data_IF_277853289807
#
_entry.id   IF_277853289807
#
_cell.length_a   1.000
_cell.length_b   1.000
_cell.length_c   1.000
_cell.angle_alpha   90.00
_cell.angle_beta   90.00
_cell.angle_gamma   90.00
#
_symmetry.space_group_name_H-M   'P 1'
#
loop_
_entity.id
_entity.type
_entity.pdbx_description
1 polymer ?
#
# COMPACT_ATOMS: atom_id res chain seq x y z
N UNK A 1 7.70 -5.69 -15.52
CA UNK A 1 8.31 -6.55 -14.58
C UNK A 1 6.78 -6.90 -14.37
N UNK A 2 6.69 -8.14 -13.65
CA UNK A 2 5.09 -8.78 -13.17
C UNK A 2 4.97 -7.67 -12.00
N UNK A 3 4.05 -7.19 -11.96
CA UNK A 3 3.54 -6.38 -10.63
C UNK A 3 3.22 -6.94 -9.66
N UNK A 4 2.86 -8.34 -9.69
CA UNK A 4 2.78 -9.75 -8.72
C UNK A 4 3.85 -9.81 -7.78
N UNK A 5 5.23 -9.64 -8.28
CA UNK A 5 6.56 -10.28 -7.65
C UNK A 5 7.05 -9.36 -6.73
N UNK A 6 7.63 -9.01 -5.80
CA UNK A 6 8.24 -8.04 -5.04
C UNK A 6 8.54 -8.68 -3.58
N UNK A 7 10.19 -8.15 -3.19
CA UNK A 7 10.81 -8.44 -1.88
C UNK A 7 10.86 -7.23 -1.23
N UNK A 8 11.11 -7.23 0.08
CA UNK A 8 11.13 -5.88 0.45
C UNK A 8 11.97 -6.51 1.89
N UNK A 9 13.03 -5.90 1.98
CA UNK A 9 13.96 -5.87 3.40
C UNK A 9 14.02 -4.50 4.05
N UNK A 10 13.06 -5.03 5.19
CA UNK A 10 13.80 -3.30 6.23
C UNK A 10 13.97 -3.75 7.45
N UNK A 11 14.97 -2.59 8.13
CA UNK A 11 15.71 -2.65 9.21
C UNK A 11 15.16 -1.39 9.88
N UNK A 12 14.86 -1.41 10.66
CA UNK A 12 14.16 -0.88 11.84
C UNK A 12 14.61 -0.72 13.49
N UNK A 13 15.50 -0.40 14.13
CA UNK A 13 15.71 0.14 15.49
C UNK A 13 16.50 -1.31 15.92
N UNK A 14 17.41 -1.53 15.01
CA UNK A 14 18.15 -3.08 15.21
C UNK A 14 17.23 -4.62 14.90
N UNK A 15 15.65 -4.41 14.73
CA UNK A 15 15.14 -5.43 13.70
C UNK A 15 14.82 -5.47 12.12
N UNK A 16 15.01 -6.36 11.92
CA UNK A 16 14.82 -6.97 10.41
C UNK A 16 13.30 -7.52 9.87
N UNK A 17 12.65 -6.72 9.23
CA UNK A 17 11.27 -7.37 8.68
C UNK A 17 11.39 -7.50 7.00
N UNK A 18 11.20 -8.25 7.08
CA UNK A 18 11.23 -9.62 5.71
C UNK A 18 9.75 -9.54 4.92
N UNK A 19 9.04 -8.82 3.80
CA UNK A 19 8.22 -9.02 3.15
C UNK A 19 7.86 -9.44 1.76
N UNK A 20 7.36 -10.14 1.31
CA UNK A 20 7.26 -10.13 -0.57
C UNK A 20 6.23 -10.99 -0.72
N UNK A 21 6.33 -10.80 -2.34
CA UNK A 21 5.36 -11.64 -3.07
C UNK A 21 6.06 -12.39 -4.15
N UNK A 22 5.25 -13.80 -4.25
CA UNK A 22 5.80 -14.20 -5.28
C UNK A 22 4.57 -14.73 -6.91
N UNK A 23 3.88 -13.48 -6.98
CA UNK A 23 2.67 -13.37 -7.55
C UNK A 23 1.11 -14.54 -7.02
N UNK A 24 1.37 -15.33 -6.23
CA UNK A 24 0.48 -16.08 -5.55
C UNK A 24 -0.07 -15.88 -4.30
N UNK A 25 1.13 -16.00 -3.20
CA UNK A 25 1.45 -15.74 -1.55
C UNK A 25 1.72 -14.42 -1.45
N UNK A 26 1.47 -13.62 -0.75
CA UNK A 26 1.74 -12.27 -0.06
C UNK A 26 2.83 -12.78 1.35
N UNK A 27 3.47 -12.43 1.64
CA UNK A 27 4.24 -12.66 2.93
C UNK A 27 4.84 -11.94 4.05
N UNK A 28 4.83 -11.55 5.29
CA UNK A 28 5.81 -10.94 5.98
C UNK A 28 6.43 -11.76 7.16
N UNK A 29 7.81 -11.52 7.39
CA UNK A 29 8.09 -11.99 8.89
C UNK A 29 8.41 -10.78 9.69
N UNK A 30 7.79 -10.84 11.09
CA UNK A 30 8.26 -9.58 11.58
C UNK A 30 8.86 -10.49 12.86
N UNK A 31 10.18 -9.98 13.27
CA UNK A 31 10.66 -10.42 14.33
C UNK A 31 9.68 -10.73 15.77
N UNK A 32 8.74 -10.67 15.94
CA UNK A 32 7.79 -10.53 17.67
C UNK A 32 6.61 -10.81 17.02
N UNK A 33 5.81 -11.16 15.60
CA UNK A 33 5.17 -12.00 15.21
C UNK A 33 5.14 -13.65 14.60
N UNK A 34 6.47 -13.46 14.01
CA UNK A 34 6.93 -14.51 13.22
C UNK A 34 6.54 -14.34 12.11
N UNK A 35 7.00 -15.34 10.79
CA UNK A 35 5.87 -15.71 9.44
C UNK A 35 4.44 -15.66 9.57
N UNK A 36 3.79 -15.22 8.32
CA UNK A 36 2.32 -14.63 8.57
C UNK A 36 2.36 -14.94 6.36
N UNK A 37 1.11 -15.54 6.08
CA UNK A 37 0.90 -14.88 4.45
C UNK A 37 -0.23 -14.08 4.67
N UNK A 38 -0.44 -13.14 3.63
CA UNK A 38 -2.03 -12.18 3.64
C UNK A 38 -2.41 -13.06 3.31
N UNK A 39 -4.27 -12.51 3.64
CA UNK A 39 -5.39 -13.10 3.08
C UNK A 39 -5.40 -12.27 2.00
N UNK A 40 -6.56 -12.93 0.69
CA UNK A 40 -7.01 -12.01 -0.20
C UNK A 40 -6.28 -11.71 -1.38
N UNK A 41 -6.37 -11.35 -2.04
CA UNK A 41 -5.93 -10.95 -3.47
C UNK A 41 -4.88 -10.11 -3.45
N UNK A 42 -3.92 -10.42 -4.58
CA UNK A 42 -2.36 -9.67 -4.41
C UNK A 42 -2.42 -8.67 -4.62
N UNK A 43 -1.88 -7.88 -3.35
CA UNK A 43 -1.47 -6.34 -3.20
C UNK A 43 0.09 -5.91 -3.77
N UNK A 44 0.39 -5.06 -4.87
CA UNK A 44 0.96 -4.51 -5.15
C UNK A 44 1.57 -3.79 -3.58
N UNK A 45 3.43 -3.59 -3.83
CA UNK A 45 3.54 -3.35 -2.50
C UNK A 45 3.70 -2.01 -2.97
N UNK A 46 3.08 -1.02 -1.41
CA UNK A 46 2.52 0.43 -1.47
C UNK A 46 3.30 1.35 -2.55
N UNK A 47 4.60 1.45 -1.97
CA UNK A 47 5.53 1.64 -2.92
C UNK A 47 5.97 2.08 -4.75
N UNK A 48 5.66 0.79 -5.23
CA UNK A 48 5.32 0.99 -6.30
C UNK A 48 3.91 1.56 -6.81
N UNK A 49 3.64 1.60 -5.87
CA UNK A 49 2.04 2.71 -6.60
C UNK A 49 2.43 4.20 -6.16
N UNK A 50 3.40 4.78 -5.29
CA UNK A 50 4.01 5.76 -4.69
C UNK A 50 4.94 5.94 -5.46
N UNK A 51 4.74 5.71 -7.02
CA UNK A 51 6.12 6.49 -7.65
C UNK A 51 7.37 5.77 -7.97
N UNK A 52 7.18 4.19 -7.35
CA UNK A 52 8.40 3.23 -7.73
C UNK A 52 8.21 3.13 -9.09
N UNK A 53 6.88 2.61 -9.59
CA UNK A 53 6.44 2.38 -11.03
C UNK A 53 5.63 3.04 -11.37
N UNK A 54 6.03 3.99 -12.53
CA UNK A 54 5.12 4.62 -12.94
C UNK A 54 3.90 3.98 -13.79
N UNK A 55 4.23 2.75 -14.55
CA UNK A 55 3.25 1.88 -15.76
C UNK A 55 2.40 1.50 -14.48
N UNK A 56 2.58 0.72 -13.23
CA UNK A 56 1.59 0.17 -11.92
C UNK A 56 0.62 1.18 -11.82
N UNK A 57 0.89 1.98 -11.42
CA UNK A 57 0.62 3.22 -11.08
C UNK A 57 -0.50 3.85 -12.28
N UNK A 58 0.19 4.13 -13.36
CA UNK A 58 -0.93 4.76 -14.65
C UNK A 58 -2.11 3.48 -14.64
N UNK A 59 -1.44 2.01 -14.63
CA UNK A 59 -2.83 0.66 -14.98
C UNK A 59 -3.66 0.74 -13.86
N UNK A 60 -3.14 0.88 -12.67
CA UNK A 60 -4.60 1.30 -11.04
C UNK A 60 -5.50 2.48 -12.23
N UNK A 61 -5.37 3.63 -12.02
CA UNK A 61 -5.99 4.46 -12.70
C UNK A 61 -6.35 4.43 -13.99
N UNK A 62 -6.41 3.44 -14.90
CA UNK A 62 -6.91 3.39 -16.23
C UNK A 62 -8.46 3.78 -16.32
N UNK A 63 -9.07 3.04 -15.23
CA UNK A 63 -10.82 3.04 -14.98
C UNK A 63 -10.79 4.13 -14.19
N UNK A 64 -10.20 5.03 -13.65
CA UNK A 64 -10.79 5.85 -12.62
C UNK A 64 -11.29 7.02 -13.01
N UNK A 65 -12.33 7.49 -12.15
CA UNK A 65 -13.13 8.78 -12.40
C UNK A 65 -12.15 9.97 -12.00
N UNK A 66 -12.29 10.49 -13.00
CA UNK A 66 -11.74 12.16 -12.72
C UNK A 66 -12.86 12.58 -12.54
N UNK A 67 -12.38 13.55 -10.97
CA UNK A 67 -13.21 14.21 -10.39
C UNK A 67 -12.92 15.32 -10.24
N UNK A 68 -11.75 15.85 -11.74
CA UNK A 68 -11.69 17.14 -11.59
C UNK A 68 -10.65 17.63 -11.32
N UNK A 69 -10.04 19.20 -10.70
CA UNK A 69 -8.93 19.53 -10.99
C UNK A 69 -8.98 20.27 -9.37
N UNK A 70 -7.51 20.16 -9.02
CA UNK A 70 -6.86 21.02 -7.82
C UNK A 70 -5.79 21.10 -7.70
N UNK A 71 -5.18 21.79 -7.35
CA UNK A 71 -3.89 22.89 -7.01
C UNK A 71 -3.23 21.59 -5.71
N UNK A 72 -2.10 21.32 -5.37
CA UNK A 72 -1.81 20.55 -4.84
C UNK A 72 -0.58 21.46 -4.72
N UNK A 73 0.39 22.11 -4.13
CA UNK A 73 1.25 22.81 -3.49
C UNK A 73 1.43 23.78 -4.97
N UNK A 74 2.28 23.43 -6.14
CA UNK A 74 2.50 24.06 -6.72
C UNK A 74 2.12 24.11 -8.22
N UNK A 75 1.97 22.42 -8.33
CA UNK A 75 1.55 21.82 -9.06
C UNK A 75 -0.51 21.77 -9.66
N UNK A 76 -0.56 22.84 -10.63
CA UNK A 76 -2.67 22.53 -10.85
C UNK A 76 -2.07 20.47 -11.25
N UNK A 77 -3.64 20.31 -11.12
CA UNK A 77 -3.18 18.85 -10.79
C UNK A 77 -4.98 18.40 -11.44
N UNK A 78 -4.77 17.20 -12.08
CA UNK A 78 -6.41 16.27 -12.45
C UNK A 78 -6.64 15.53 -10.97
N UNK A 79 -7.88 15.31 -10.67
CA UNK A 79 -7.86 14.60 -9.54
C UNK A 79 -8.29 13.33 -10.05
N UNK A 80 -8.11 12.07 -9.96
CA UNK A 80 -8.73 10.62 -10.81
C UNK A 80 -9.01 10.16 -9.33
N UNK A 81 -9.82 9.03 -9.29
CA UNK A 81 -10.54 8.51 -7.87
C UNK A 81 -10.65 6.99 -8.68
N UNK A 82 -10.01 6.40 -7.58
CA UNK A 82 -10.52 4.53 -7.79
C UNK A 82 -11.26 4.01 -6.32
N UNK A 83 -11.92 2.71 -6.71
CA UNK A 83 -12.38 2.51 -5.11
C UNK A 83 -12.23 1.28 -5.96
N UNK A 84 -11.62 0.11 -4.99
CA UNK A 84 -11.80 -1.21 -4.96
C UNK A 84 -13.51 -1.60 -4.88
N UNK A 85 -13.97 -2.47 -5.74
CA UNK A 85 -14.97 -2.77 -6.00
C UNK A 85 -15.70 -4.40 -4.99
N UNK A 86 -16.55 -4.10 -4.52
CA UNK A 86 -17.23 -5.29 -3.44
C UNK A 86 -16.86 -6.02 -3.20
N UNK A 87 -16.76 -6.99 -4.40
CA UNK A 87 -16.05 -8.66 -4.22
C UNK A 87 -14.76 -8.87 -3.90
N UNK A 88 -13.44 -7.53 -4.46
CA UNK A 88 -12.12 -7.56 -3.98
C UNK A 88 -11.92 -7.09 -2.64
N UNK A 89 -13.27 -6.38 -1.86
CA UNK A 89 -12.90 -5.89 -0.77
C UNK A 89 -13.39 -7.19 0.59
N UNK A 90 -14.73 -8.25 0.16
CA UNK A 90 -15.15 -9.04 0.70
C UNK A 90 -14.42 -10.07 0.68
N UNK A 91 -13.54 -10.37 -0.21
CA UNK A 91 -12.20 -11.31 -0.34
C UNK A 91 -11.30 -10.94 0.71
N UNK A 92 -11.17 -10.14 1.48
CA UNK A 92 -10.36 -9.54 2.51
C UNK A 92 -10.51 -9.63 4.10
N UNK A 93 -11.51 -9.58 3.84
CA UNK A 93 -12.20 -10.12 5.37
C UNK A 93 -11.97 -11.20 6.26
N UNK A 94 -11.41 -10.78 7.50
CA UNK A 94 -10.42 -12.24 8.40
C UNK A 94 -11.08 -12.04 9.61
N UNK A 95 -11.70 -13.22 10.07
CA UNK A 95 -12.18 -13.24 11.33
C UNK A 95 -13.66 -11.87 11.55
N UNK A 96 -13.59 -11.37 12.82
CA UNK A 96 -14.66 -10.57 12.82
C UNK A 96 -14.25 -9.08 12.09
N UNK A 97 -13.27 -9.11 11.44
CA UNK A 97 -12.99 -7.97 10.45
C UNK A 97 -13.51 -7.80 9.64
N UNK A 98 -14.42 -7.00 8.60
CA UNK A 98 -14.71 -6.51 7.62
C UNK A 98 -13.79 -5.27 7.16
N UNK A 99 -13.56 -5.57 5.79
CA UNK A 99 -13.21 -4.27 5.06
C UNK A 99 -14.39 -3.70 4.35
N UNK A 100 -15.00 -2.57 4.47
CA UNK A 100 -16.10 -1.87 3.89
C UNK A 100 -15.55 -1.17 2.58
N UNK A 101 -14.79 -0.32 2.79
CA UNK A 101 -13.92 0.71 1.67
C UNK A 101 -13.14 0.53 1.55
N UNK A 102 -12.42 1.02 0.31
CA UNK A 102 -10.83 0.97 -0.24
C UNK A 102 -10.93 1.87 -1.54
N UNK A 103 -10.32 2.83 -1.22
CA UNK A 103 -10.37 4.24 -2.18
C UNK A 103 -9.31 4.88 -2.65
N UNK A 104 -8.51 4.81 -3.65
CA UNK A 104 -7.13 5.96 -4.01
C UNK A 104 -7.94 7.02 -4.51
N UNK A 105 -7.01 7.94 -4.61
CA UNK A 105 -7.17 9.36 -5.14
C UNK A 105 -5.48 9.74 -5.43
N UNK A 106 -5.27 9.58 -6.90
CA UNK A 106 -4.05 10.30 -7.50
C UNK A 106 -4.14 11.76 -7.96
N UNK A 107 -3.41 12.63 -7.59
CA UNK A 107 -3.42 13.86 -7.67
C UNK A 107 -2.11 13.94 -9.09
N UNK A 108 -2.23 13.88 -10.68
CA UNK A 108 -1.09 13.53 -11.62
C UNK A 108 -1.20 15.48 -11.99
N UNK A 109 -0.17 15.60 -11.70
CA UNK A 109 0.50 17.02 -12.71
C UNK A 109 -0.25 17.39 -14.30
N UNK A 110 -0.97 18.46 -14.36
CA UNK A 110 -1.77 18.78 -16.10
C UNK A 110 -0.08 19.01 -16.81
N UNK A 111 0.93 19.78 -16.00
CA UNK A 111 1.79 20.27 -16.94
C UNK A 111 3.19 18.87 -17.50
N UNK A 112 3.30 17.86 -16.40
CA UNK A 112 4.33 16.78 -16.56
C UNK A 112 3.23 14.88 -16.71
N UNK A 113 2.11 15.23 -15.89
CA UNK A 113 1.38 14.36 -16.19
C UNK A 113 1.87 12.48 -14.96
N UNK A 114 3.07 13.37 -14.07
CA UNK A 114 3.45 12.85 -12.96
C UNK A 114 2.29 12.81 -11.79
N UNK A 115 2.60 11.84 -11.18
CA UNK A 115 1.83 11.49 -9.69
C UNK A 115 2.09 12.92 -8.62
N UNK A 116 1.91 13.65 -7.93
CA UNK A 116 2.14 14.85 -7.23
C UNK A 116 1.72 14.19 -5.84
N UNK A 117 0.51 13.61 -5.91
CA UNK A 117 0.28 13.45 -4.56
C UNK A 117 -0.91 11.71 -4.58
N UNK A 118 -0.76 11.19 -3.43
CA UNK A 118 -1.70 10.01 -3.48
C UNK A 118 -1.91 9.75 -2.40
N UNK A 119 -3.55 9.62 -1.94
CA UNK A 119 -4.38 9.45 -0.86
C UNK A 119 -4.70 8.21 -1.13
N UNK A 120 -4.58 7.19 0.03
CA UNK A 120 -5.09 6.01 0.23
C UNK A 120 -5.95 5.61 1.29
N UNK A 121 -7.45 5.37 1.32
CA UNK A 121 -7.99 5.54 2.21
C UNK A 121 -8.61 4.12 2.52
N UNK A 122 -8.65 3.52 3.93
CA UNK A 122 -9.26 2.39 4.23
C UNK A 122 -10.13 2.41 5.14
N UNK A 123 -11.35 1.63 5.20
CA UNK A 123 -11.99 1.68 6.40
C UNK A 123 -12.43 0.07 6.40
N UNK A 124 -12.27 -0.26 7.56
CA UNK A 124 -12.47 -1.77 8.55
C UNK A 124 -13.48 -1.72 9.40
N UNK A 125 -14.67 -2.64 9.56
CA UNK A 125 -15.29 -2.60 10.57
C UNK A 125 -15.07 -3.74 11.48
N UNK A 126 -14.59 -3.85 12.93
CA UNK A 126 -14.69 -4.85 13.24
C UNK A 126 -15.75 -5.32 14.34
N UNK A 127 -16.25 -6.41 14.69
CA UNK A 127 -17.51 -7.21 15.15
C UNK A 127 -17.60 -8.49 15.56
N UNK A 128 -16.68 -8.23 16.83
CA UNK A 128 -16.94 -9.36 18.03
C UNK A 128 -18.06 -9.49 18.57
N UNK A 129 -18.22 -11.05 18.62
CA UNK A 129 -19.79 -11.93 19.37
C UNK A 129 -19.66 -10.81 20.78
N UNK A 130 -20.55 -10.58 21.19
CA UNK A 130 -20.83 -9.85 22.79
C UNK A 130 -20.15 -8.37 22.77
N UNK A 131 -19.66 -7.59 21.52
CA UNK A 131 -18.98 -6.52 22.28
C UNK A 131 -19.58 -6.03 21.20
N UNK A 132 -19.43 -4.15 21.06
CA UNK A 132 -19.75 -3.06 20.18
C UNK A 132 -18.86 -3.19 19.22
N UNK A 133 -19.23 -2.92 17.87
CA UNK A 133 -18.83 -2.73 17.14
C UNK A 133 -17.84 -1.76 16.67
N UNK A 134 -16.80 -1.38 16.16
CA UNK A 134 -15.30 -0.50 16.03
C UNK A 134 -15.54 -0.27 14.63
N UNK A 135 -15.26 0.82 14.08
CA UNK A 135 -14.79 1.31 12.87
C UNK A 135 -13.18 1.83 13.07
N UNK A 136 -11.90 1.37 11.91
CA UNK A 136 -11.05 1.58 11.60
C UNK A 136 -11.12 2.24 10.55
N UNK A 137 -10.83 3.47 10.42
CA UNK A 137 -10.18 4.36 8.97
C UNK A 137 -8.68 4.69 9.38
N UNK A 138 -8.19 4.01 8.28
CA UNK A 138 -6.88 4.51 7.94
C UNK A 138 -6.48 5.01 6.86
N UNK A 139 -6.06 6.39 6.36
CA UNK A 139 -5.67 7.35 5.58
C UNK A 139 -4.57 7.87 5.45
N UNK A 140 -3.89 7.67 4.50
CA UNK A 140 -2.08 7.05 3.50
C UNK A 140 -2.25 8.25 2.69
N UNK A 141 -1.85 9.77 3.27
CA UNK A 141 -1.28 10.97 1.84
C UNK A 141 0.04 10.54 1.79
N UNK A 142 0.60 10.61 0.33
CA UNK A 142 2.10 10.42 0.12
C UNK A 142 1.89 11.94 -1.07
N UNK A 143 3.18 12.55 -0.58
CA UNK A 143 3.66 13.61 -1.55
C UNK A 143 4.73 12.90 -1.90
N UNK A 144 4.84 13.44 -3.64
CA UNK A 144 6.43 12.87 -3.94
C UNK A 144 7.12 13.85 -5.05
N UNK A 145 8.11 13.77 -5.02
CA UNK A 145 9.07 14.79 -5.69
C UNK A 145 10.10 14.31 -5.92
N UNK A 146 11.05 15.11 -6.71
CA UNK A 146 12.37 15.00 -6.91
C UNK A 146 12.38 13.40 -7.99
N UNK A 147 11.63 13.66 -9.02
CA UNK A 147 11.26 12.74 -10.48
C UNK A 147 12.87 12.85 -11.18
N UNK A 148 13.62 11.78 -11.02
CA UNK A 148 14.61 10.92 -11.83
C UNK A 148 14.87 10.76 -12.92
N UNK A 149 14.47 10.60 -14.06
CA UNK A 149 15.16 10.07 -15.38
C UNK A 149 15.79 8.96 -14.54
N UNK A 150 15.36 7.56 -14.60
CA UNK A 150 16.44 6.15 -14.61
C UNK A 150 15.83 5.25 -15.93
N UNK A 151 16.73 5.16 -16.79
CA UNK A 151 16.45 4.64 -18.51
C UNK A 151 14.88 4.30 -18.89
N UNK A 152 15.08 6.28 -19.02
CA UNK A 152 14.07 6.57 -19.78
C UNK A 152 12.51 6.28 -19.07
N UNK A 153 12.42 6.35 -17.41
CA UNK A 153 11.40 6.25 -16.71
C UNK A 153 11.67 7.35 -15.68
N UNK A 154 10.59 8.18 -15.18
CA UNK A 154 10.56 8.97 -14.35
C UNK A 154 10.18 8.82 -13.13
N UNK A 155 11.13 8.66 -12.31
CA UNK A 155 10.76 7.39 -10.84
C UNK A 155 10.92 9.12 -9.55
N UNK A 156 10.34 9.21 -8.49
CA UNK A 156 10.20 9.80 -7.83
C UNK A 156 11.31 8.96 -6.62
N UNK A 157 12.38 10.10 -6.72
CA UNK A 157 13.47 9.82 -5.41
C UNK A 157 13.20 10.19 -4.13
N UNK A 158 12.03 10.99 -3.93
CA UNK A 158 12.04 11.71 -2.58
C UNK A 158 10.60 11.55 -2.31
N UNK A 159 10.26 11.68 -1.14
CA UNK A 159 8.45 12.05 -0.71
C UNK A 159 8.42 12.11 0.96
N UNK A 160 6.77 12.43 1.10
CA UNK A 160 6.67 12.05 2.56
C UNK A 160 5.77 11.65 2.82
N UNK A 161 5.35 10.65 3.68
CA UNK A 161 4.21 9.78 3.88
C UNK A 161 3.75 10.26 4.95
N UNK A 162 2.00 10.22 4.93
CA UNK A 162 1.66 10.87 6.60
C UNK A 162 0.27 9.73 6.80
N UNK A 163 0.64 8.72 7.49
CA UNK A 163 -0.38 7.69 7.95
C UNK A 163 -1.23 8.13 8.90
N UNK A 164 -2.75 8.42 8.76
CA UNK A 164 -3.67 8.28 10.39
C UNK A 164 -4.78 7.38 10.48
N UNK A 165 -4.55 6.64 11.83
CA UNK A 165 -5.28 5.57 11.63
C UNK A 165 -6.46 5.82 13.07
N UNK A 166 -7.78 6.59 12.74
CA UNK A 166 -8.68 6.64 13.19
C UNK A 166 -9.79 5.44 13.67
N UNK A 167 -9.81 5.13 15.12
CA UNK A 167 -10.80 4.32 15.60
C UNK A 167 -11.96 5.28 16.19
N UNK A 168 -12.97 4.46 15.96
CA UNK A 168 -14.43 4.78 16.85
C UNK A 168 -15.42 4.27 17.14
N UNK A 169 -16.25 4.24 17.86
CA UNK A 169 -17.33 3.25 18.26
C UNK A 169 -18.74 3.33 17.59
N UNK A 170 -19.56 2.55 17.45
CA UNK A 170 -21.13 3.37 17.20
C UNK A 170 -22.09 3.55 18.52
N UNK A 171 -21.32 3.28 19.73
CA UNK A 171 -22.04 3.26 20.72
C UNK A 171 -21.16 3.81 21.85
N UNK A 172 -19.84 3.30 22.00
CA UNK A 172 -18.91 4.39 22.91
C UNK A 172 -18.21 5.72 22.24
N UNK A 173 -17.88 6.81 23.11
CA UNK A 173 -17.78 7.99 22.81
C UNK A 173 -15.96 7.90 22.86
N UNK A 174 -15.19 6.81 22.97
CA UNK A 174 -14.03 6.86 23.05
C UNK A 174 -13.17 6.58 21.53
N UNK A 175 -12.82 7.72 20.97
CA UNK A 175 -11.73 7.58 19.87
C UNK A 175 -10.65 7.73 20.04
N UNK A 176 -9.90 7.02 19.37
CA UNK A 176 -8.50 7.34 19.24
C UNK A 176 -7.77 7.57 18.10
N UNK A 177 -6.96 8.93 17.76
CA UNK A 177 -6.25 9.11 16.53
C UNK A 177 -4.83 9.01 16.71
N UNK A 178 -3.92 8.24 15.75
CA UNK A 178 -2.88 7.79 15.65
C UNK A 178 -2.65 8.44 14.54
N UNK A 179 -1.50 8.84 14.30
CA UNK A 179 -0.52 9.77 13.30
C UNK A 179 0.76 9.24 13.62
N UNK A 180 1.08 9.15 12.02
CA UNK A 180 2.91 8.28 11.64
C UNK A 180 3.15 9.17 10.46
N UNK A 181 4.01 9.63 10.57
CA UNK A 181 5.00 10.39 9.27
C UNK A 181 6.32 9.60 9.20
N UNK A 182 6.44 9.57 7.46
CA UNK A 182 7.43 8.91 6.99
C UNK A 182 7.83 10.20 6.07
N UNK A 183 9.07 10.07 6.36
CA UNK A 183 10.37 10.73 5.28
C UNK A 183 11.42 10.18 4.47
N UNK A 184 11.27 9.36 3.24
CA UNK A 184 11.86 8.72 2.43
C UNK A 184 12.68 9.23 1.36
N UNK A 185 13.94 8.61 1.39
CA UNK A 185 15.00 8.95 -0.09
C UNK A 185 14.97 7.50 -0.33
N UNK A 186 15.20 7.41 -2.15
CA UNK A 186 15.60 6.62 -2.91
C UNK A 186 17.39 7.47 -3.51
N UNK A 187 18.36 5.71 -3.22
CA UNK A 187 19.72 6.68 -3.02
C UNK A 187 19.85 5.80 -4.41
N UNK A 188 19.16 4.38 -5.02
CA UNK A 188 19.76 4.09 -5.88
C UNK A 188 18.15 3.09 -6.83
N UNK A 189 18.57 3.12 -8.32
CA UNK A 189 17.44 2.61 -8.96
C UNK A 189 17.87 1.79 -9.98
N UNK A 190 17.46 0.11 -10.15
CA UNK A 190 18.83 -0.18 -11.21
C UNK A 190 17.47 -1.42 -11.93
N UNK A 191 17.06 -0.64 -12.81
CA UNK A 191 16.91 -2.02 -14.06
C UNK A 191 17.52 -3.21 -14.59
N UNK A 192 16.83 -4.24 -14.94
CA UNK A 192 17.32 -5.47 -15.44
C UNK A 192 18.64 -6.18 -14.56
N UNK A 193 18.28 -5.95 -13.32
CA UNK A 193 19.11 -6.49 -12.65
C UNK A 193 20.24 -8.24 -12.84
N UNK A 194 21.28 -7.82 -13.33
CA UNK A 194 21.35 -9.22 -13.73
C UNK A 194 21.86 -9.92 -12.13
N UNK A 195 21.50 -11.23 -12.59
CA UNK A 195 21.30 -12.35 -11.43
C UNK A 195 19.80 -12.50 -10.72
N UNK A 196 18.83 -11.78 -10.51
CA UNK A 196 17.79 -11.55 -10.07
C UNK A 196 16.75 -12.70 -10.91
N UNK A 197 16.70 -13.79 -10.06
CA UNK A 197 16.21 -14.79 -10.36
C UNK A 197 14.48 -14.84 -9.75
N UNK A 198 13.54 -16.28 -10.34
CA UNK A 198 12.48 -16.49 -9.05
C UNK A 198 12.86 -16.33 -7.46
N UNK A 199 14.33 -16.90 -7.46
CA UNK A 199 14.67 -17.21 -6.20
C UNK A 199 14.01 -16.54 -5.03
N UNK A 200 14.79 -15.23 -5.55
CA UNK A 200 14.34 -14.25 -4.87
C UNK A 200 13.17 -13.61 -4.46
N UNK A 201 12.10 -14.47 -4.70
CA UNK A 201 10.93 -14.07 -4.51
C UNK A 201 10.25 -15.59 -3.59
N UNK A 202 10.71 -16.18 -3.50
CA UNK A 202 10.67 -17.73 -2.58
C UNK A 202 9.61 -17.37 -1.36
N UNK A 203 8.96 -17.69 -0.72
CA UNK A 203 8.20 -17.29 0.46
C UNK A 203 9.07 -18.22 1.15
N UNK A 204 9.06 -18.01 2.53
CA UNK A 204 9.85 -18.70 3.57
C UNK A 204 8.50 -20.14 4.31
N UNK A 205 9.56 -21.20 4.06
CA UNK A 205 9.52 -22.53 4.57
C UNK A 205 8.03 -22.57 5.29
N UNK A 206 8.15 -21.47 6.66
CA UNK A 206 7.18 -22.06 7.82
C UNK A 206 5.81 -20.99 7.55
N UNK A 207 5.62 -20.57 6.17
CA UNK A 207 4.57 -20.23 6.33
C UNK A 207 3.42 -21.07 5.85
N UNK A 208 3.91 -22.53 5.32
CA UNK A 208 2.90 -23.89 5.01
C UNK A 208 2.86 -24.53 6.85
N UNK A 209 3.62 -24.19 7.61
CA UNK A 209 3.06 -25.37 8.51
C UNK A 209 2.38 -24.51 9.53
N UNK A 210 1.85 -23.22 9.14
CA UNK A 210 0.72 -22.53 9.86
C UNK A 210 -0.84 -23.39 9.18
N UNK A 211 -1.49 -23.85 8.21
CA UNK A 211 -2.48 -24.99 8.09
C UNK A 211 -2.08 -25.83 8.32
N UNK A 212 -1.45 -26.19 9.08
CA UNK A 212 -1.41 -27.72 10.26
C UNK A 212 -1.15 -27.73 11.61
N UNK A 213 -1.28 -26.33 11.82
CA UNK A 213 -2.36 -26.25 13.67
C UNK A 213 -3.81 -26.67 13.51
N UNK A 214 -3.91 -27.69 14.46
CA UNK A 214 -5.59 -28.20 14.75
C UNK A 214 -6.47 -27.53 15.51
#
# INVERSE_FOLDING_TARGET
>A
MSPGMWSLELVVGCNKVVAGSNGKIVWRHTPWLGTHAAKGPHRPLRRIIQGLDPKSTASLFAKAQCLGEKRIGEDDCFVLKVAADRAAVMERNEGPAEVIRHVLYGYFSQKSGLLIYLEDSHLTRVQAPGNDTVYWETTIGTSLWDYRDVDGVMIAHEGRTIATVFRFGEVSMQHSRTRMEELWVIDDVVFNVPGLSFDYFIPPADIFDVDNSP
#
